data_IF_936762764314
#
_entry.id   IF_936762764314
#
_cell.length_a   1.000
_cell.length_b   1.000
_cell.length_c   1.000
_cell.angle_alpha   90.00
_cell.angle_beta   90.00
_cell.angle_gamma   90.00
#
_symmetry.space_group_name_H-M   'P 1'
#
loop_
_entity.id
_entity.type
_entity.pdbx_description
1 polymer ?
#
# COMPACT_ATOMS: atom_id res chain seq x y z
N UNK A 1 -6.17 -19.01 4.29
CA UNK A 1 -6.50 -17.94 6.28
C UNK A 1 -7.20 -16.63 5.25
N UNK A 2 -5.99 -16.02 4.50
CA UNK A 2 -6.67 -14.65 4.06
C UNK A 2 -7.72 -14.65 3.59
N UNK A 3 -8.34 -15.91 2.50
CA UNK A 3 -9.20 -16.14 1.69
C UNK A 3 -10.56 -16.40 2.49
N UNK A 4 -9.90 -16.82 3.79
CA UNK A 4 -11.34 -17.54 4.57
C UNK A 4 -11.81 -15.62 5.35
N UNK A 5 -10.98 -15.29 5.48
CA UNK A 5 -10.87 -13.67 6.35
C UNK A 5 -12.06 -12.77 4.78
N UNK A 6 -11.61 -12.49 3.81
CA UNK A 6 -11.93 -12.20 2.73
C UNK A 6 -13.12 -12.61 2.15
N UNK A 7 -13.45 -14.12 2.29
CA UNK A 7 -14.80 -14.51 1.72
C UNK A 7 -15.92 -14.02 3.29
N UNK A 8 -15.58 -13.86 4.46
CA UNK A 8 -16.38 -13.49 5.63
C UNK A 8 -16.66 -12.07 5.21
N UNK A 9 -15.75 -11.39 5.29
CA UNK A 9 -16.21 -9.85 4.56
C UNK A 9 -17.04 -9.66 3.45
N UNK A 10 -16.58 -10.55 2.63
CA UNK A 10 -17.87 -10.24 1.11
C UNK A 10 -19.55 -10.79 1.87
N UNK A 11 -19.28 -12.26 2.53
CA UNK A 11 -20.13 -12.82 2.98
C UNK A 11 -21.63 -11.41 3.98
N UNK A 12 -20.60 -10.61 5.22
CA UNK A 12 -21.04 -9.60 5.41
C UNK A 12 -21.70 -8.70 4.72
N UNK A 13 -21.23 -7.95 3.85
CA UNK A 13 -21.80 -6.95 3.11
C UNK A 13 -22.76 -7.24 2.34
N UNK A 14 -23.04 -8.73 1.46
CA UNK A 14 -24.31 -9.34 0.90
C UNK A 14 -25.70 -9.44 1.97
N UNK A 15 -24.83 -9.47 3.14
CA UNK A 15 -25.87 -10.07 4.27
C UNK A 15 -27.09 -8.64 4.38
N UNK A 16 -25.57 -7.13 4.85
CA UNK A 16 -25.67 -5.98 5.04
C UNK A 16 -27.05 -5.44 3.96
N UNK A 17 -26.38 -5.57 2.53
CA UNK A 17 -27.38 -5.74 1.07
C UNK A 17 -28.30 -5.81 1.49
N UNK A 18 -29.09 -7.40 1.47
CA UNK A 18 -30.02 -7.94 1.74
C UNK A 18 -30.77 -7.31 2.31
N UNK A 19 -30.60 -7.09 3.69
CA UNK A 19 -31.18 -6.18 4.69
C UNK A 19 -31.46 -4.73 4.63
N UNK A 20 -30.47 -4.63 3.72
CA UNK A 20 -30.79 -3.01 3.00
C UNK A 20 -31.80 -2.78 2.17
N UNK A 21 -32.39 -3.70 1.42
CA UNK A 21 -33.42 -3.91 0.61
C UNK A 21 -34.76 -3.57 1.53
N UNK A 22 -34.65 -4.55 2.83
CA UNK A 22 -35.92 -4.72 3.55
C UNK A 22 -35.68 -3.60 5.11
N UNK A 23 -35.32 -2.94 5.20
CA UNK A 23 -34.16 -1.74 6.30
C UNK A 23 -33.79 -0.88 5.88
N UNK A 24 -33.52 0.35 5.45
CA UNK A 24 -33.15 1.47 4.45
C UNK A 24 -32.10 1.59 5.60
N UNK A 25 -32.09 1.64 7.49
CA UNK A 25 -30.92 1.81 7.70
C UNK A 25 -29.36 0.67 7.53
N UNK A 26 -30.09 -0.27 7.23
CA UNK A 26 -28.62 -1.29 6.91
C UNK A 26 -28.00 -0.78 5.60
N UNK A 27 -28.55 0.26 4.65
CA UNK A 27 -27.83 -0.22 3.06
C UNK A 27 -27.08 0.97 3.57
N UNK A 28 -26.67 1.99 4.61
CA UNK A 28 -25.94 2.76 5.00
C UNK A 28 -24.19 2.28 5.14
N UNK A 29 -24.47 0.05 5.69
CA UNK A 29 -23.63 0.22 6.69
C UNK A 29 -22.81 -1.11 5.65
N UNK A 30 -23.46 -1.66 4.56
CA UNK A 30 -23.60 -2.29 3.50
C UNK A 30 -21.60 -2.73 3.29
N UNK A 31 -21.08 -1.39 2.98
CA UNK A 31 -19.50 -1.94 2.64
C UNK A 31 -18.85 -1.22 4.17
N UNK A 32 -18.88 -1.02 5.48
CA UNK A 32 -18.61 -0.83 6.40
C UNK A 32 -17.76 -1.29 6.95
N UNK A 33 -17.41 -2.26 6.57
CA UNK A 33 -16.15 -3.41 6.77
C UNK A 33 -15.04 -3.79 6.27
N UNK A 34 -15.63 -2.68 4.88
CA UNK A 34 -14.20 -2.68 3.63
C UNK A 34 -13.46 -1.65 3.48
N UNK A 35 -13.78 -1.08 4.93
CA UNK A 35 -12.66 0.19 5.30
C UNK A 35 -11.44 -0.01 5.72
N UNK A 36 -10.23 0.42 4.97
CA UNK A 36 -8.91 0.40 5.05
C UNK A 36 -8.62 0.04 6.68
N UNK A 37 -9.21 1.13 7.85
CA UNK A 37 -8.75 0.66 8.99
C UNK A 37 -9.80 0.07 9.85
N UNK A 38 -10.15 -0.92 9.08
CA UNK A 38 -11.05 -2.11 9.93
C UNK A 38 -10.48 -3.01 9.97
N UNK A 39 -11.01 -3.80 10.98
CA UNK A 39 -10.39 -5.39 11.76
C UNK A 39 -10.19 -6.04 10.72
N UNK A 40 -11.00 -6.80 9.51
CA UNK A 40 -11.36 -7.61 8.71
C UNK A 40 -10.11 -7.32 7.85
N UNK A 41 -10.10 -6.00 7.44
CA UNK A 41 -9.05 -5.80 6.24
C UNK A 41 -7.32 -5.73 6.70
N UNK A 42 -7.15 -5.71 8.06
CA UNK A 42 -5.96 -6.11 8.71
C UNK A 42 -5.54 -7.39 9.54
N UNK A 43 -6.51 -8.29 9.40
CA UNK A 43 -6.65 -9.58 9.52
C UNK A 43 -6.35 -10.02 7.75
N UNK A 44 -7.06 -9.71 7.03
CA UNK A 44 -6.62 -9.90 5.63
C UNK A 44 -5.50 -9.35 5.30
N UNK A 45 -4.52 -8.45 4.88
CA UNK A 45 -3.55 -7.77 5.09
C UNK A 45 -2.29 -8.79 5.85
N UNK A 46 -2.28 -9.43 6.94
CA UNK A 46 -1.72 -9.88 7.92
C UNK A 46 -1.60 -11.49 7.68
N UNK A 47 -2.41 -12.02 7.52
CA UNK A 47 -2.67 -13.30 6.77
C UNK A 47 -1.92 -13.76 5.46
N UNK A 48 -1.98 -12.22 4.85
CA UNK A 48 -1.70 -12.25 2.78
C UNK A 48 -0.03 -12.23 3.56
N UNK A 49 0.23 -11.32 4.10
CA UNK A 49 1.72 -11.21 4.56
C UNK A 49 2.16 -12.68 5.01
N UNK A 50 1.51 -13.34 6.07
CA UNK A 50 2.18 -14.30 6.84
C UNK A 50 1.96 -15.33 5.60
N UNK A 51 1.43 -15.71 4.72
CA UNK A 51 1.58 -16.68 3.51
C UNK A 51 2.26 -16.28 2.28
N UNK A 52 3.05 -15.29 2.11
CA UNK A 52 4.39 -14.70 1.44
C UNK A 52 5.33 -15.29 2.43
N UNK A 53 5.11 -14.72 3.18
CA UNK A 53 6.40 -15.33 4.49
C UNK A 53 6.78 -16.87 4.51
N UNK A 54 5.74 -17.59 4.11
CA UNK A 54 5.90 -18.88 3.83
C UNK A 54 6.23 -19.28 2.88
N UNK A 55 6.10 -18.73 1.30
CA UNK A 55 6.77 -18.88 -0.14
C UNK A 55 8.04 -19.37 0.10
N UNK A 56 8.47 -20.39 -0.37
CA UNK A 56 9.89 -20.44 -0.56
C UNK A 56 10.43 -19.99 -1.90
N UNK A 57 10.66 -18.92 -2.32
CA UNK A 57 11.10 -18.69 -3.61
C UNK A 57 12.49 -18.00 -3.34
N UNK A 58 13.03 -18.46 -5.03
CA UNK A 58 14.22 -18.60 -5.48
C UNK A 58 14.49 -17.11 -5.64
N UNK A 59 15.78 -16.40 -5.52
CA UNK A 59 16.56 -15.11 -5.72
C UNK A 59 16.12 -15.07 -7.34
N UNK A 60 15.72 -14.01 -7.69
CA UNK A 60 15.17 -13.68 -9.36
C UNK A 60 15.89 -11.62 -9.28
N UNK A 61 16.71 -11.61 -9.74
CA UNK A 61 16.92 -10.44 -10.07
C UNK A 61 15.78 -9.12 -10.16
N UNK A 62 14.98 -9.34 -11.53
CA UNK A 62 14.08 -9.02 -11.87
C UNK A 62 13.21 -8.47 -10.44
N UNK A 63 12.71 -9.35 -9.92
CA UNK A 63 11.59 -9.40 -8.78
C UNK A 63 12.02 -9.09 -7.30
N UNK A 64 13.62 -9.04 -7.46
CA UNK A 64 13.51 -8.29 -6.54
C UNK A 64 14.26 -6.49 -6.73
N UNK A 65 14.49 -6.38 -7.41
CA UNK A 65 14.56 -4.98 -8.40
C UNK A 65 13.39 -4.11 -8.14
N UNK A 66 12.21 -5.23 -8.98
CA UNK A 66 10.78 -4.61 -8.70
C UNK A 66 10.27 -4.17 -7.19
N UNK A 67 10.69 -5.42 -6.36
CA UNK A 67 10.61 -4.82 -5.33
C UNK A 67 10.97 -3.59 -4.35
N UNK A 68 11.86 -3.03 -4.48
CA UNK A 68 13.20 -1.96 -4.42
C UNK A 68 11.71 -1.01 -5.08
N UNK A 69 11.34 -1.02 -5.63
CA UNK A 69 10.57 0.21 -6.86
C UNK A 69 8.78 0.86 -6.03
N UNK A 70 8.07 -0.59 -5.40
CA UNK A 70 7.15 -1.26 -4.38
C UNK A 70 6.36 -0.17 -4.22
N UNK A 71 7.55 0.90 -2.91
CA UNK A 71 6.88 1.26 -2.59
C UNK A 71 7.12 2.50 -2.56
N UNK A 72 8.11 3.16 -3.41
CA UNK A 72 7.72 4.56 -4.13
C UNK A 72 6.85 4.74 -5.46
N UNK A 73 6.40 3.71 -5.89
CA UNK A 73 5.10 3.71 -6.99
C UNK A 73 3.81 3.49 -5.78
N UNK A 74 3.75 3.02 -4.80
CA UNK A 74 2.72 3.29 -3.62
C UNK A 74 2.53 4.99 -3.76
N UNK A 75 3.54 5.72 -3.58
CA UNK A 75 3.77 7.02 -3.08
C UNK A 75 3.24 8.08 -3.93
N UNK A 76 3.67 7.39 -4.99
CA UNK A 76 3.40 8.27 -6.32
C UNK A 76 1.57 8.14 -6.72
N UNK A 77 1.37 7.04 -7.17
CA UNK A 77 0.01 6.81 -7.40
C UNK A 77 -1.29 6.77 -6.46
N UNK A 78 -0.88 6.66 -5.21
CA UNK A 78 -1.95 7.31 -3.64
C UNK A 78 -1.65 8.36 -3.28
N UNK A 79 -0.71 9.33 -3.73
CA UNK A 79 -0.43 10.89 -3.73
C UNK A 79 -1.64 11.23 -3.54
N UNK A 80 -2.54 12.20 -2.98
CA UNK A 80 -3.40 12.79 -2.71
C UNK A 80 -3.67 14.07 -3.60
N UNK A 81 -2.96 14.59 -4.39
CA UNK A 81 -2.65 15.31 -5.54
C UNK A 81 -2.54 14.41 -6.69
N UNK A 82 -1.82 13.32 -6.73
CA UNK A 82 -1.27 12.98 -7.88
C UNK A 82 -2.86 11.55 -8.38
N UNK A 83 -3.44 11.10 -7.66
CA UNK A 83 -4.62 10.25 -7.35
C UNK A 83 -5.67 10.93 -7.98
N UNK A 84 -6.58 11.85 -8.19
CA UNK A 84 -7.09 12.54 -8.60
C UNK A 84 -7.02 12.81 -10.01
N UNK A 85 -5.30 13.16 -10.55
CA UNK A 85 -5.20 13.46 -11.66
C UNK A 85 -5.16 12.37 -12.60
N UNK A 86 -4.43 11.28 -11.89
CA UNK A 86 -4.67 10.60 -12.73
C UNK A 86 -5.68 9.07 -13.13
N UNK A 87 -6.75 9.33 -12.02
CA UNK A 87 -7.94 8.34 -12.43
C UNK A 87 -9.13 9.12 -12.78
N UNK A 88 -9.49 10.56 -12.42
CA UNK A 88 -10.47 11.48 -12.73
C UNK A 88 -9.85 12.34 -14.25
N UNK A 89 -8.79 12.72 -14.30
CA UNK A 89 -8.65 14.10 -15.42
C UNK A 89 -7.67 12.97 -16.78
N UNK A 90 -6.74 11.84 -16.10
CA UNK A 90 -6.24 11.16 -17.37
C UNK A 90 -6.79 9.38 -17.70
N UNK A 91 -7.31 9.24 -16.75
CA UNK A 91 -7.96 7.67 -17.40
C UNK A 91 -9.38 7.72 -17.02
N UNK A 92 -10.27 9.20 -16.80
CA UNK A 92 -11.98 8.91 -16.24
C UNK A 92 -12.22 8.05 -16.47
N UNK A 93 -12.29 6.97 -15.53
CA UNK A 93 -12.59 5.77 -14.66
C UNK A 93 -14.04 5.78 -14.65
N UNK A 94 -14.60 6.79 -14.65
CA UNK A 94 -15.83 7.26 -14.76
C UNK A 94 -16.80 6.97 -15.50
N UNK A 95 -15.51 6.98 -17.12
CA UNK A 95 -16.77 7.24 -18.20
C UNK A 95 -17.50 5.28 -18.16
N UNK A 96 -16.50 4.97 -17.86
CA UNK A 96 -16.78 3.22 -17.97
C UNK A 96 -17.63 2.44 -16.96
N UNK A 97 -18.07 2.73 -15.76
CA UNK A 97 -18.39 2.57 -14.89
C UNK A 97 -19.71 1.61 -15.16
N UNK A 98 -20.99 2.01 -16.74
CA UNK A 98 -21.81 0.91 -16.91
C UNK A 98 -21.29 -0.01 -18.06
N UNK A 99 -20.21 0.08 -18.26
CA UNK A 99 -19.98 -0.67 -19.42
C UNK A 99 -19.11 -2.24 -19.18
N UNK A 100 -19.58 -2.93 -19.88
CA UNK A 100 -18.64 -4.65 -19.54
C UNK A 100 -17.39 -4.36 -20.08
N UNK A 101 -17.23 -3.14 -20.45
CA UNK A 101 -15.18 -3.21 -20.77
C UNK A 101 -14.71 -2.46 -19.41
N UNK A 102 -15.30 -1.69 -18.93
CA UNK A 102 -15.12 -1.54 -17.46
C UNK A 102 -13.65 -2.70 -16.47
N UNK A 103 -13.80 -3.72 -16.69
CA UNK A 103 -12.84 -4.70 -16.00
C UNK A 103 -11.32 -4.52 -16.97
N UNK A 104 -11.15 -4.84 -18.29
CA UNK A 104 -10.58 -5.22 -18.84
C UNK A 104 -9.68 -3.64 -19.10
N UNK A 105 -10.46 -2.55 -19.27
CA UNK A 105 -10.01 -1.29 -19.49
C UNK A 105 -9.21 -0.88 -18.06
N UNK A 106 -9.69 -1.05 -16.86
CA UNK A 106 -8.85 -1.32 -15.12
C UNK A 106 -7.91 -1.79 -15.64
N UNK A 107 -7.52 -3.12 -16.06
CA UNK A 107 -6.61 -4.07 -15.77
C UNK A 107 -5.48 -3.31 -16.65
N UNK A 108 -5.29 -2.75 -17.68
CA UNK A 108 -5.05 -1.82 -18.64
C UNK A 108 -4.63 -1.06 -17.83
N UNK A 109 -5.07 0.27 -17.35
CA UNK A 109 -5.13 1.29 -17.34
C UNK A 109 -4.12 1.11 -16.19
N UNK A 110 -4.62 0.22 -15.27
CA UNK A 110 -3.40 0.03 -13.44
C UNK A 110 -2.09 -0.79 -13.83
N UNK A 111 -2.06 -1.62 -15.28
CA UNK A 111 -0.39 -1.94 -15.55
C UNK A 111 -0.02 -1.09 -15.95
N UNK A 112 -0.56 -0.06 -16.80
CA UNK A 112 0.34 0.92 -17.37
C UNK A 112 0.73 2.25 -16.28
N UNK A 113 -0.26 2.31 -15.24
CA UNK A 113 0.10 3.66 -14.34
C UNK A 113 1.12 2.91 -13.71
N UNK A 114 1.74 1.40 -13.12
CA UNK A 114 2.12 0.83 -12.33
C UNK A 114 3.80 0.84 -12.80
N UNK A 115 3.51 0.24 -14.50
CA UNK A 115 4.86 0.59 -14.97
C UNK A 115 5.93 2.07 -15.09
N UNK A 116 5.08 3.02 -15.37
CA UNK A 116 5.24 4.10 -15.64
C UNK A 116 5.78 4.70 -14.39
N UNK A 117 4.97 4.49 -13.19
CA UNK A 117 5.47 4.70 -11.65
C UNK A 117 6.65 4.25 -11.78
N UNK A 118 7.16 2.39 -11.74
CA UNK A 118 8.29 1.88 -11.31
C UNK A 118 9.06 2.56 -12.28
N UNK A 119 9.18 2.95 -13.26
CA UNK A 119 9.85 3.31 -14.20
C UNK A 119 10.91 4.54 -13.72
N UNK A 120 9.90 5.52 -13.27
CA UNK A 120 9.74 7.04 -12.46
C UNK A 120 11.39 6.81 -11.07
N UNK A 121 10.46 5.39 -9.87
CA UNK A 121 11.25 5.18 -9.22
C UNK A 121 12.66 4.77 -9.20
N UNK A 122 12.78 3.77 -10.16
CA UNK A 122 13.75 3.33 -10.33
C UNK A 122 15.14 4.16 -11.01
N UNK A 123 14.53 5.34 -11.70
CA UNK A 123 15.58 6.80 -11.78
C UNK A 123 15.96 7.44 -10.55
N UNK A 124 14.58 7.79 -9.67
CA UNK A 124 15.16 8.19 -8.40
C UNK A 124 15.91 7.42 -7.52
N UNK A 125 15.62 6.30 -7.28
CA UNK A 125 16.79 5.44 -6.75
C UNK A 125 17.96 5.28 -7.24
N UNK A 126 18.33 4.95 -8.65
CA UNK A 126 19.48 5.32 -9.13
C UNK A 126 20.32 6.85 -9.33
N UNK A 127 19.74 8.46 -8.80
CA UNK A 127 19.99 9.27 -9.35
C UNK A 127 20.05 10.05 -8.06
N UNK A 128 18.75 9.83 -7.51
CA UNK A 128 18.94 10.75 -6.06
C UNK A 128 18.97 10.10 -5.11
N UNK A 129 19.06 8.60 -4.64
CA UNK A 129 19.09 8.47 -3.14
C UNK A 129 20.17 7.93 -3.46
N UNK A 130 21.08 7.39 -4.15
CA UNK A 130 22.65 6.50 -3.94
C UNK A 130 23.84 8.15 -3.27
N UNK A 131 23.34 9.84 -4.10
CA UNK A 131 23.71 10.68 -3.82
C UNK A 131 23.67 11.00 -2.16
N UNK A 132 22.31 11.31 -2.28
CA UNK A 132 21.64 11.33 -0.99
C UNK A 132 22.23 10.48 0.18
N UNK A 133 22.15 9.36 0.09
CA UNK A 133 22.77 8.05 1.28
C UNK A 133 24.38 8.54 1.22
N UNK A 134 24.89 8.83 0.59
CA UNK A 134 26.60 9.35 0.70
C UNK A 134 26.40 10.57 1.79
N UNK A 135 25.82 11.62 1.68
CA UNK A 135 25.41 12.81 2.32
C UNK A 135 25.06 12.10 4.05
N UNK A 136 23.65 11.36 3.55
CA UNK A 136 23.07 11.02 5.08
C UNK A 136 24.36 9.92 6.04
N UNK A 137 24.48 9.24 5.14
CA UNK A 137 26.17 8.29 5.97
C UNK A 137 26.78 9.14 6.62
N UNK A 138 27.60 9.87 5.93
CA UNK A 138 28.34 10.79 6.36
C UNK A 138 28.20 11.94 7.46
N UNK A 139 26.82 12.39 7.97
CA UNK A 139 26.34 13.11 9.03
C UNK A 139 25.55 11.81 9.96
N UNK A 140 25.15 10.40 9.64
CA UNK A 140 24.11 9.74 10.53
C UNK A 140 25.59 9.67 11.89
N UNK A 141 26.58 8.97 11.45
CA UNK A 141 27.39 8.72 13.21
C UNK A 141 27.66 9.92 13.44
N UNK A 142 27.85 10.78 13.06
CA UNK A 142 27.79 11.89 14.38
C UNK A 142 26.13 12.61 15.00
N UNK A 143 25.30 12.04 14.41
CA UNK A 143 23.39 12.32 14.61
C UNK A 143 23.73 10.80 15.93
N UNK A 144 24.21 9.36 15.12
CA UNK A 144 24.01 8.70 16.33
C UNK A 144 24.79 8.85 17.54
N UNK A 145 26.17 8.94 17.14
CA UNK A 145 26.71 8.94 18.54
C UNK A 145 26.15 9.99 19.25
N UNK A 146 25.60 11.23 19.00
CA UNK A 146 25.17 12.36 19.96
C UNK A 146 23.98 11.77 20.74
N UNK A 147 23.15 11.09 20.04
CA UNK A 147 22.42 10.10 20.72
C UNK A 147 22.27 9.04 21.48
N UNK A 148 23.16 8.57 21.00
CA UNK A 148 23.94 7.42 22.03
C UNK A 148 24.45 7.99 23.44
N UNK A 149 25.36 9.25 23.36
CA UNK A 149 25.25 10.22 24.61
C UNK A 149 24.12 9.86 24.65
N UNK A 150 23.46 10.73 24.54
CA UNK A 150 21.85 11.30 25.41
C UNK A 150 21.18 9.95 26.26
N UNK A 151 20.89 8.60 25.10
CA UNK A 151 20.49 7.71 25.71
C UNK A 151 21.07 7.33 27.03
N UNK A 152 22.43 7.18 26.86
CA UNK A 152 23.47 6.75 28.47
C UNK A 152 23.25 7.68 29.56
N UNK A 153 23.18 9.01 29.32
CA UNK A 153 22.96 10.18 30.31
C UNK A 153 21.10 9.53 31.05
N UNK A 154 20.23 9.31 29.72
CA UNK A 154 19.14 9.42 30.35
C UNK A 154 18.44 8.01 30.56
N UNK A 155 19.68 7.14 31.07
CA UNK A 155 19.87 5.48 31.51
C UNK A 155 20.20 5.76 33.06
N UNK A 156 21.68 6.25 32.76
CA UNK A 156 22.12 6.92 33.89
C UNK A 156 21.30 7.53 35.31
N UNK A 157 20.40 8.10 34.79
CA UNK A 157 19.65 8.93 35.51
C UNK A 157 18.07 8.11 35.79
N UNK A 158 17.95 7.12 35.48
CA UNK A 158 16.70 6.23 35.42
C UNK A 158 16.93 5.00 36.36
N UNK A 159 17.90 4.43 36.09
CA UNK A 159 18.64 3.43 36.83
C UNK A 159 19.53 3.69 37.92
N UNK A 160 20.03 4.40 37.97
CA UNK A 160 21.34 4.81 39.00
C UNK A 160 20.68 5.85 39.68
#
# INVERSE_FOLDING_TARGET
MCGIFSLLTYLSSIVFTLLGTQWNIFSTYATYFYGMEKIPVLLISLTLFLAFTNLQMNYTNSINTLATATFGVYLIHENIILRPILWINIFQNYQYQNSLLLIPYSIIVVLLVYAICTVIDLIRQKFFEKPFMVIVDKYADNLINALAKIYDICKKMMFG
#
